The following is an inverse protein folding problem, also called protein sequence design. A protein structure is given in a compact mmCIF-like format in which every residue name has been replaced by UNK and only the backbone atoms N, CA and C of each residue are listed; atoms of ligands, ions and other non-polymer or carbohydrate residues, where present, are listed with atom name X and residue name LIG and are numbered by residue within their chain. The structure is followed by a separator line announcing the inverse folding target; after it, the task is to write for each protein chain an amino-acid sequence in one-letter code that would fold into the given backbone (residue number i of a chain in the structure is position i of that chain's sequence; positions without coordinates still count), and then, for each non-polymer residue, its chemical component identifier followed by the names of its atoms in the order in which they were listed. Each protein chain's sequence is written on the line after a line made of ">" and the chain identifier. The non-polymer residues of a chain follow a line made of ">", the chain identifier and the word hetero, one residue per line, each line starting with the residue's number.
data_IF_289184819783
#
_entry.id   IF_289184819783
#
_cell.length_a   1.000
_cell.length_b   1.000
_cell.length_c   1.000
_cell.angle_alpha   90.00
_cell.angle_beta   90.00
_cell.angle_gamma   90.00
#
_symmetry.space_group_name_H-M   'P 1'
#
loop_
_entity.id
_entity.type
_entity.pdbx_description
1 polymer ?
#
# COMPACT_ATOMS: atom_id res chain seq x y z
N UNK A 1 19.46 11.31 73.47
CA UNK A 1 19.83 12.70 74.53
C UNK A 1 18.82 13.66 73.84
N UNK A 2 17.79 14.21 75.00
CA UNK A 2 17.08 15.42 75.00
C UNK A 2 15.94 15.22 73.36
N UNK A 3 14.70 15.13 73.94
CA UNK A 3 13.48 15.72 74.39
C UNK A 3 13.72 16.93 74.34
N UNK A 4 12.56 18.01 73.80
CA UNK A 4 11.12 18.15 74.26
C UNK A 4 10.24 19.02 73.32
N UNK A 5 8.48 19.12 73.42
CA UNK A 5 7.77 18.50 73.54
C UNK A 5 6.30 19.46 73.06
N UNK A 6 5.08 18.87 72.01
CA UNK A 6 3.54 19.17 72.43
C UNK A 6 2.98 20.56 71.95
N UNK A 7 2.16 21.07 71.61
CA UNK A 7 0.60 20.23 71.94
C UNK A 7 0.30 19.77 70.03
N UNK A 8 -0.86 19.11 69.85
CA UNK A 8 -2.06 18.41 70.68
C UNK A 8 -3.39 19.66 70.66
N UNK A 9 -4.46 19.57 70.00
CA UNK A 9 -5.77 19.98 70.43
C UNK A 9 -7.33 19.18 69.52
N UNK A 10 -7.73 18.59 70.14
CA UNK A 10 -8.73 17.47 69.12
C UNK A 10 -10.31 18.60 69.01
N UNK A 11 -11.35 17.76 68.01
CA UNK A 11 -12.49 18.52 68.53
C UNK A 11 -13.12 17.18 68.01
N UNK A 12 -14.43 16.69 68.21
CA UNK A 12 -14.89 15.11 69.03
C UNK A 12 -16.27 16.07 67.95
N UNK A 13 -17.12 15.36 67.12
CA UNK A 13 -18.51 15.17 66.94
C UNK A 13 -19.08 14.49 66.12
N UNK A 14 -20.07 13.70 66.23
CA UNK A 14 -21.18 13.28 65.37
C UNK A 14 -20.75 12.26 64.42
N UNK A 15 -20.59 10.38 64.75
CA UNK A 15 -21.99 9.66 64.83
C UNK A 15 -22.79 9.13 63.10
N UNK A 16 -22.35 7.89 63.14
CA UNK A 16 -23.36 7.57 62.28
C UNK A 16 -24.62 7.64 61.41
N UNK A 17 -24.52 7.45 60.26
CA UNK A 17 -25.51 5.88 60.20
C UNK A 17 -24.69 5.29 58.82
N UNK A 18 -24.94 3.46 58.79
CA UNK A 18 -24.49 3.05 58.03
C UNK A 18 -26.22 2.62 57.22
N UNK A 19 -26.00 2.82 55.47
CA UNK A 19 -27.16 1.85 54.60
C UNK A 19 -26.09 1.23 53.40
N UNK A 20 -26.50 0.43 53.10
CA UNK A 20 -26.32 -0.97 52.21
C UNK A 20 -27.98 -1.25 51.25
N UNK A 21 -27.75 -0.83 50.19
CA UNK A 21 -28.42 -0.38 49.19
C UNK A 21 -28.22 -0.08 47.76
N UNK A 22 -27.99 -1.28 46.65
CA UNK A 22 -28.40 -1.68 45.58
C UNK A 22 -27.62 -0.43 44.78
N UNK A 23 -26.92 -1.20 43.74
CA UNK A 23 -26.58 0.08 42.39
C UNK A 23 -27.59 0.34 41.78
N UNK A 24 -27.78 1.92 41.06
CA UNK A 24 -28.02 2.03 39.61
C UNK A 24 -26.83 1.85 38.74
N UNK A 25 -26.93 1.30 37.71
CA UNK A 25 -25.93 1.45 36.50
C UNK A 25 -25.97 2.84 36.23
N UNK A 26 -24.75 3.23 36.27
CA UNK A 26 -24.31 4.55 36.04
C UNK A 26 -23.62 3.99 34.27
N UNK A 27 -24.50 4.27 32.96
CA UNK A 27 -23.37 3.91 31.74
C UNK A 27 -22.65 5.61 31.79
N UNK A 28 -21.73 5.12 31.72
CA UNK A 28 -20.83 6.24 31.80
C UNK A 28 -20.48 6.44 29.84
N UNK A 29 -20.98 7.06 29.60
CA UNK A 29 -20.73 7.08 28.08
C UNK A 29 -19.21 8.48 28.19
N UNK A 30 -18.08 7.65 28.36
CA UNK A 30 -16.72 8.51 28.70
C UNK A 30 -16.04 8.64 27.05
N UNK A 31 -16.37 9.74 26.41
CA UNK A 31 -15.64 9.31 24.97
C UNK A 31 -14.19 9.87 25.36
N UNK A 32 -13.21 9.24 24.33
CA UNK A 32 -11.95 9.44 24.40
C UNK A 32 -11.18 9.18 25.42
N UNK A 33 -10.65 7.76 25.51
CA UNK A 33 -9.38 7.59 25.86
C UNK A 33 -8.20 7.79 24.69
N UNK A 34 -7.51 9.13 24.50
CA UNK A 34 -6.75 9.69 23.32
C UNK A 34 -5.45 8.95 23.66
N UNK A 35 -5.52 7.13 23.14
CA UNK A 35 -4.34 6.39 22.81
C UNK A 35 -4.74 6.29 21.23
N UNK A 36 -3.47 5.92 20.54
CA UNK A 36 -3.68 4.95 19.31
C UNK A 36 -4.11 3.94 19.36
N UNK A 37 -4.70 3.48 18.28
CA UNK A 37 -5.25 2.33 17.89
C UNK A 37 -4.43 1.25 18.08
N UNK A 38 -4.18 0.03 18.77
CA UNK A 38 -3.68 -1.13 18.89
C UNK A 38 -3.99 -2.15 18.10
N UNK A 39 -3.35 -2.74 17.24
CA UNK A 39 -3.55 -3.75 16.60
C UNK A 39 -2.43 -5.11 16.31
N UNK A 40 -3.34 -6.15 17.94
CA UNK A 40 -2.68 -7.07 17.56
C UNK A 40 -2.73 -8.35 16.18
N UNK A 41 -1.60 -8.72 15.49
CA UNK A 41 -1.69 -8.98 14.39
C UNK A 41 -2.10 -10.84 14.47
N UNK A 42 -1.68 -11.34 16.15
CA UNK A 42 -2.24 -12.22 16.13
C UNK A 42 -3.80 -12.99 16.97
N UNK A 43 -4.04 -11.83 17.40
CA UNK A 43 -5.46 -11.93 17.67
C UNK A 43 -6.86 -12.30 16.57
N UNK A 44 -7.56 -13.15 17.10
CA UNK A 44 -8.50 -13.38 16.84
C UNK A 44 -9.38 -12.44 16.94
N UNK A 45 -9.89 -11.87 16.15
CA UNK A 45 -10.74 -10.59 15.90
C UNK A 45 -12.23 -10.88 15.46
N UNK A 46 -13.77 -10.45 15.95
CA UNK A 46 -14.96 -11.07 14.95
C UNK A 46 -14.89 -10.51 13.45
N UNK A 47 -15.39 -11.95 12.63
CA UNK A 47 -15.31 -11.56 11.65
C UNK A 47 -16.39 -10.64 11.23
N UNK A 48 -16.69 -9.82 10.31
CA UNK A 48 -17.55 -9.42 9.57
C UNK A 48 -17.21 -9.59 8.16
N UNK A 49 -18.43 -9.58 7.52
CA UNK A 49 -18.68 -9.40 5.70
C UNK A 49 -19.06 -7.84 5.67
N UNK A 50 -18.22 -6.89 4.92
CA UNK A 50 -18.61 -5.89 4.40
C UNK A 50 -18.55 -5.68 3.03
N UNK A 51 -19.40 -4.88 2.18
CA UNK A 51 -19.53 -5.00 0.98
C UNK A 51 -19.13 -4.09 0.85
N UNK A 52 -18.13 -3.18 -0.26
CA UNK A 52 -17.00 -2.15 -1.09
C UNK A 52 -18.61 -1.08 -1.09
N UNK A 53 -19.78 -1.35 -1.92
CA UNK A 53 -20.92 -0.66 -2.48
C UNK A 53 -21.49 -0.26 -0.62
N UNK A 54 -21.29 -0.52 0.26
CA UNK A 54 -21.92 -0.53 1.43
C UNK A 54 -21.21 0.95 1.78
N UNK A 55 -19.59 1.13 2.37
CA UNK A 55 -19.02 1.93 2.48
C UNK A 55 -18.35 2.90 1.28
N UNK A 56 -18.96 2.85 0.21
CA UNK A 56 -18.13 3.38 -0.96
C UNK A 56 -19.30 3.19 -1.77
N UNK A 57 -18.49 4.63 -2.58
CA UNK A 57 -18.98 3.88 -4.03
C UNK A 57 -18.24 3.33 -5.12
N UNK A 58 -18.74 2.37 -6.33
CA UNK A 58 -17.78 2.03 -7.16
C UNK A 58 -18.39 1.94 -8.15
N UNK A 59 -17.56 1.78 -8.83
CA UNK A 59 -17.27 2.50 -10.72
C UNK A 59 -16.41 1.45 -11.29
N UNK A 60 -17.11 0.97 -12.60
CA UNK A 60 -16.39 0.17 -13.33
C UNK A 60 -15.74 0.63 -14.72
N UNK A 61 -14.62 0.42 -15.27
CA UNK A 61 -13.81 1.21 -16.50
C UNK A 61 -13.46 0.55 -17.33
N UNK A 62 -14.29 0.10 -18.40
CA UNK A 62 -13.60 -1.00 -19.44
C UNK A 62 -12.66 0.05 -20.23
N UNK A 63 -11.60 -0.85 -20.10
CA UNK A 63 -10.76 0.00 -21.00
C UNK A 63 -10.28 -0.59 -22.52
N UNK A 64 -10.72 0.41 -23.36
CA UNK A 64 -10.61 0.33 -24.86
C UNK A 64 -9.39 -0.16 -25.68
N UNK A 65 -9.88 -1.68 -26.05
CA UNK A 65 -8.98 -2.60 -26.67
C UNK A 65 -8.82 -2.01 -28.09
N UNK A 66 -7.98 -1.93 -28.75
CA UNK A 66 -7.22 -2.08 -30.48
C UNK A 66 -5.65 -2.39 -30.49
N UNK A 67 -5.39 -2.35 -31.66
CA UNK A 67 -4.12 -2.57 -32.05
C UNK A 67 -2.87 -1.51 -31.53
N UNK A 68 -3.42 -0.40 -31.38
CA UNK A 68 -2.50 0.92 -30.28
C UNK A 68 -2.75 0.56 -28.84
N UNK A 69 -3.87 0.40 -28.42
CA UNK A 69 -3.88 0.43 -27.26
C UNK A 69 -4.10 -0.93 -26.29
N UNK A 70 -3.82 -2.38 -26.94
CA UNK A 70 -3.60 -3.62 -26.28
C UNK A 70 -2.75 -3.64 -25.18
N UNK A 71 -2.90 -4.17 -24.19
CA UNK A 71 -2.33 -4.06 -22.79
C UNK A 71 -1.90 -5.83 -22.60
N UNK A 72 -0.33 -5.55 -21.98
CA UNK A 72 -0.44 -6.99 -21.15
C UNK A 72 0.18 -7.19 -19.69
N UNK A 73 1.18 -7.12 -19.67
CA UNK A 73 2.33 -6.86 -18.11
C UNK A 73 2.21 -5.85 -17.70
N UNK A 74 0.81 -5.01 -17.57
CA UNK A 74 0.81 -3.86 -16.49
C UNK A 74 1.16 -3.92 -15.21
N UNK A 75 2.04 -3.11 -14.50
CA UNK A 75 3.18 -2.68 -13.75
C UNK A 75 3.19 -1.53 -12.42
N UNK A 76 2.00 -0.80 -13.17
CA UNK A 76 1.50 0.69 -12.24
C UNK A 76 0.37 0.98 -13.18
N UNK A 77 -0.67 1.20 -12.29
CA UNK A 77 -1.68 2.26 -13.04
C UNK A 77 -1.66 3.63 -11.83
N UNK A 78 -2.06 4.75 -11.98
CA UNK A 78 -1.87 6.20 -11.81
C UNK A 78 -3.01 6.79 -12.54
N UNK A 79 -4.63 6.71 -11.51
CA UNK A 79 -5.41 8.15 -12.01
C UNK A 79 -5.23 9.17 -11.40
N UNK A 80 -5.26 10.27 -12.25
CA UNK A 80 -4.89 11.55 -11.70
C UNK A 80 -5.44 12.39 -12.88
N UNK A 81 -6.73 13.49 -12.23
CA UNK A 81 -7.87 14.34 -12.87
C UNK A 81 -8.51 13.20 -13.90
N UNK A 82 -8.31 13.53 -14.92
CA UNK A 82 -9.77 13.13 -15.80
C UNK A 82 -8.39 12.05 -16.75
N UNK A 83 -7.59 11.32 -16.36
CA UNK A 83 -6.27 10.69 -16.56
C UNK A 83 -6.04 9.23 -15.98
N UNK A 84 -6.01 7.88 -16.46
CA UNK A 84 -5.49 6.97 -16.62
C UNK A 84 -4.41 6.89 -17.00
N UNK A 85 -2.99 6.62 -16.35
CA UNK A 85 -1.75 6.74 -17.11
C UNK A 85 -1.24 4.98 -16.38
N UNK A 86 -0.63 4.03 -17.44
CA UNK A 86 -0.92 3.02 -17.16
C UNK A 86 0.25 2.71 -17.56
N UNK A 87 1.30 1.92 -17.17
CA UNK A 87 2.87 1.64 -17.05
C UNK A 87 3.00 -0.08 -17.88
N UNK A 88 2.81 -0.35 -18.96
CA UNK A 88 3.26 -2.00 -19.21
C UNK A 88 4.75 -1.84 -19.86
N UNK A 89 5.09 -3.52 -18.91
CA UNK A 89 6.03 -3.70 -18.93
C UNK A 89 7.17 -5.04 -20.04
N UNK A 90 5.52 -5.53 -20.57
CA UNK A 90 5.92 -6.11 -21.75
C UNK A 90 5.86 -5.17 -23.15
N UNK A 91 4.88 -4.44 -23.34
CA UNK A 91 4.91 -3.57 -24.46
C UNK A 91 5.98 -2.62 -24.34
N UNK A 92 6.59 -2.23 -22.92
CA UNK A 92 7.58 -0.97 -22.21
C UNK A 92 6.88 0.51 -22.74
N UNK A 93 5.86 0.32 -22.83
CA UNK A 93 4.96 1.55 -22.90
C UNK A 93 3.99 2.32 -21.63
N UNK A 94 4.04 3.29 -22.09
CA UNK A 94 3.31 4.66 -21.01
C UNK A 94 2.24 4.65 -22.00
N UNK A 95 0.71 3.78 -21.05
CA UNK A 95 -0.09 4.31 -22.07
C UNK A 95 -1.09 5.51 -21.13
N UNK A 96 -2.34 6.24 -22.05
CA UNK A 96 -2.90 7.59 -21.45
C UNK A 96 -4.49 6.67 -21.71
N UNK A 97 -5.41 6.80 -20.96
CA UNK A 97 -6.75 6.39 -21.39
C UNK A 97 -7.47 7.50 -20.21
N UNK A 98 -8.59 8.29 -20.82
CA UNK A 98 -9.74 9.23 -19.77
C UNK A 98 -10.42 8.00 -18.40
N UNK A 99 -11.05 8.77 -18.01
CA UNK A 99 -11.86 8.32 -16.42
C UNK A 99 -12.84 7.32 -17.04
N UNK A 100 -13.57 7.57 -18.24
CA UNK A 100 -14.16 6.57 -19.06
C UNK A 100 -13.77 5.58 -19.60
N UNK A 101 -12.26 4.95 -19.94
CA UNK A 101 -11.30 3.94 -20.15
C UNK A 101 -11.22 4.39 -21.99
N UNK A 102 -11.53 4.94 -22.59
CA UNK A 102 -11.27 5.42 -23.68
C UNK A 102 -9.71 5.97 -24.26
N UNK A 103 -9.15 5.29 -24.99
CA UNK A 103 -7.67 5.63 -25.55
C UNK A 103 -7.64 6.86 -25.63
N UNK A 104 -6.05 7.85 -25.64
CA UNK A 104 -5.70 8.93 -25.82
C UNK A 104 -4.43 9.11 -26.99
N UNK A 105 -3.23 8.05 -26.06
CA UNK A 105 -2.26 8.24 -26.48
C UNK A 105 -1.70 6.93 -26.16
N UNK A 106 -0.46 6.72 -26.23
CA UNK A 106 1.07 5.55 -25.74
C UNK A 106 2.37 6.51 -26.22
N UNK A 107 3.57 6.26 -25.40
CA UNK A 107 4.84 6.60 -25.97
C UNK A 107 5.85 5.32 -25.59
N UNK A 108 6.77 5.03 -26.32
CA UNK A 108 7.77 4.17 -26.08
C UNK A 108 8.69 4.15 -26.32
N UNK A 109 9.66 4.87 -25.63
CA UNK A 109 11.23 5.25 -25.72
C UNK A 109 12.20 4.17 -25.38
N UNK A 110 11.69 3.07 -26.19
CA UNK A 110 12.94 1.86 -25.51
C UNK A 110 13.90 1.44 -26.45
N UNK A 111 15.10 1.56 -25.93
CA UNK A 111 16.58 1.79 -25.80
C UNK A 111 17.45 2.25 -25.49
N UNK A 112 18.87 2.02 -25.53
CA UNK A 112 20.20 2.34 -24.88
C UNK A 112 20.36 3.92 -24.22
N UNK A 113 19.85 4.71 -25.33
CA UNK A 113 20.42 6.47 -25.21
C UNK A 113 20.04 7.25 -24.38
N UNK A 114 20.30 8.53 -24.25
CA UNK A 114 19.87 9.17 -23.24
C UNK A 114 18.52 9.90 -22.90
N UNK A 115 18.24 9.69 -23.98
CA UNK A 115 16.27 9.74 -24.44
C UNK A 115 15.36 8.51 -24.33
N UNK A 116 16.22 7.54 -23.70
CA UNK A 116 15.02 6.54 -23.77
C UNK A 116 15.61 5.93 -22.46
N UNK A 117 14.80 4.52 -22.37
CA UNK A 117 14.73 3.91 -21.25
C UNK A 117 14.92 2.47 -21.49
N UNK A 118 15.66 1.70 -20.93
CA UNK A 118 16.19 -0.09 -21.35
C UNK A 118 15.13 -1.13 -20.64
N UNK A 119 14.52 -0.31 -19.36
CA UNK A 119 14.13 -0.93 -18.30
C UNK A 119 13.10 -0.55 -17.95
N UNK A 120 11.78 0.17 -17.87
CA UNK A 120 11.32 0.90 -17.14
C UNK A 120 10.39 0.10 -15.89
N UNK A 121 10.86 0.35 -14.67
CA UNK A 121 10.49 -0.84 -13.40
C UNK A 121 9.52 0.17 -13.32
N UNK A 122 8.83 1.28 -12.95
CA UNK A 122 8.49 2.02 -12.26
C UNK A 122 8.26 3.38 -13.16
N UNK A 123 6.42 3.85 -12.68
CA UNK A 123 6.67 5.12 -12.76
C UNK A 123 5.87 5.90 -11.92
N UNK A 124 6.52 7.07 -12.12
CA UNK A 124 5.55 8.31 -11.29
C UNK A 124 5.20 9.44 -11.98
N UNK A 125 4.40 10.45 -11.87
CA UNK A 125 4.17 11.39 -12.12
C UNK A 125 3.67 12.70 -11.56
N UNK A 126 4.37 13.99 -11.82
CA UNK A 126 4.24 14.80 -10.99
C UNK A 126 2.94 15.87 -12.20
N UNK A 127 1.99 15.97 -11.48
CA UNK A 127 0.64 16.56 -12.04
C UNK A 127 1.39 18.64 -12.14
N UNK A 128 1.95 18.96 -11.53
CA UNK A 128 2.05 19.92 -10.64
C UNK A 128 3.67 20.45 -12.29
N UNK A 129 4.01 19.90 -12.07
CA UNK A 129 5.43 20.39 -13.35
C UNK A 129 4.78 19.62 -14.41
N UNK A 130 3.51 18.83 -14.54
CA UNK A 130 3.50 18.19 -15.70
C UNK A 130 4.16 17.13 -16.75
N UNK A 131 5.04 16.74 -15.34
CA UNK A 131 6.59 15.61 -15.89
C UNK A 131 5.90 14.03 -15.64
N UNK A 132 6.70 13.14 -15.95
CA UNK A 132 6.52 11.70 -16.04
C UNK A 132 7.80 11.20 -16.11
N UNK A 133 7.88 10.16 -14.81
CA UNK A 133 9.34 10.05 -14.31
C UNK A 133 9.51 8.47 -14.28
N UNK A 134 10.23 7.89 -15.56
CA UNK A 134 10.04 6.66 -15.61
C UNK A 134 11.25 6.16 -14.92
N UNK A 135 11.37 5.00 -14.41
CA UNK A 135 12.78 4.42 -13.40
C UNK A 135 12.94 3.16 -14.29
N UNK A 136 14.90 3.92 -14.76
CA UNK A 136 15.40 3.12 -15.78
C UNK A 136 16.22 1.98 -14.87
N UNK A 137 15.80 1.10 -14.72
CA UNK A 137 16.90 -0.03 -13.47
C UNK A 137 16.63 -1.88 -14.23
N UNK A 138 17.18 -2.88 -13.79
CA UNK A 138 18.73 -2.04 -13.23
C UNK A 138 19.54 -1.37 -13.74
N UNK A 139 19.85 -1.86 -15.49
CA UNK A 139 20.85 -1.93 -16.36
C UNK A 139 21.31 -0.02 -15.89
N UNK A 140 20.63 1.09 -15.23
CA UNK A 140 20.81 2.02 -15.85
C UNK A 140 20.69 3.32 -14.75
N UNK A 141 20.17 2.92 -13.38
CA UNK A 141 20.58 3.44 -12.12
C UNK A 141 19.79 4.67 -12.32
N UNK A 142 18.71 4.88 -13.24
CA UNK A 142 18.32 6.56 -13.82
C UNK A 142 16.84 7.01 -13.80
N UNK A 143 16.36 7.93 -13.65
CA UNK A 143 15.08 8.19 -13.53
C UNK A 143 15.30 9.07 -15.08
N UNK A 144 14.29 8.32 -15.90
CA UNK A 144 14.23 9.53 -17.56
C UNK A 144 13.06 10.39 -17.42
N UNK A 145 12.94 11.42 -17.83
CA UNK A 145 11.52 12.50 -17.42
C UNK A 145 11.00 12.91 -19.32
N UNK A 146 9.95 12.87 -18.74
CA UNK A 146 9.07 13.22 -19.99
C UNK A 146 8.01 13.99 -19.87
N UNK A 147 7.39 14.77 -20.67
CA UNK A 147 5.81 15.21 -20.83
C UNK A 147 5.24 14.28 -20.96
N UNK A 148 3.72 14.91 -21.09
CA UNK A 148 2.71 13.88 -21.20
C UNK A 148 2.57 13.72 -22.88
N UNK A 149 3.21 14.24 -23.74
CA UNK A 149 3.08 13.90 -25.29
C UNK A 149 3.98 12.80 -25.58
N UNK A 150 5.30 12.70 -24.63
CA UNK A 150 6.34 11.73 -24.36
C UNK A 150 7.59 12.70 -24.58
N UNK A 151 7.62 14.19 -24.92
CA UNK A 151 8.39 14.66 -25.14
C UNK A 151 9.70 14.56 -24.04
N UNK A 152 10.61 14.04 -24.27
CA UNK A 152 11.89 13.67 -23.46
C UNK A 152 12.65 15.35 -22.75
N UNK A 153 12.58 15.35 -21.65
CA UNK A 153 12.56 16.72 -20.77
C UNK A 153 14.25 16.65 -19.99
N UNK A 154 14.72 15.78 -19.27
CA UNK A 154 15.73 15.63 -18.63
C UNK A 154 16.04 13.78 -18.13
N UNK A 155 17.61 13.70 -17.68
CA UNK A 155 17.40 12.13 -17.18
C UNK A 155 17.84 12.71 -15.37
N UNK A 156 17.46 12.45 -14.45
CA UNK A 156 18.41 12.34 -12.94
C UNK A 156 18.69 10.99 -12.38
N UNK A 157 20.11 10.70 -12.60
CA UNK A 157 21.51 9.85 -12.15
C UNK A 157 20.70 9.61 -10.58
N UNK A 158 20.91 8.49 -10.60
CA UNK A 158 20.75 7.65 -9.11
C UNK A 158 22.28 6.98 -8.77
N UNK A 159 22.61 7.12 -7.36
CA UNK A 159 23.39 6.16 -7.10
C UNK A 159 23.14 4.58 -7.31
N UNK A 160 23.97 3.90 -7.64
CA UNK A 160 23.92 2.47 -7.82
C UNK A 160 23.75 1.69 -5.87
N UNK A 161 24.30 2.55 -4.82
CA UNK A 161 23.90 2.07 -3.89
C UNK A 161 22.67 2.12 -2.96
N UNK A 162 21.39 2.32 -3.74
CA UNK A 162 20.67 2.68 -3.39
C UNK A 162 19.47 1.76 -4.76
N UNK A 163 18.27 0.77 -4.21
CA UNK A 163 17.13 0.05 -5.09
C UNK A 163 16.41 0.31 -4.96
N UNK A 164 15.61 1.08 -5.38
CA UNK A 164 13.81 1.42 -5.11
C UNK A 164 12.92 0.72 -5.59
N UNK A 165 12.48 -0.10 -4.91
CA UNK A 165 10.85 -0.77 -4.31
C UNK A 165 9.99 0.47 -5.04
N UNK A 166 9.77 0.58 -6.50
CA UNK A 166 8.87 2.05 -6.53
C UNK A 166 9.29 3.31 -6.60
N UNK A 167 9.03 4.10 -7.22
CA UNK A 167 9.03 5.59 -6.49
C UNK A 167 7.96 6.59 -6.71
N UNK A 168 7.53 7.40 -5.93
CA UNK A 168 5.89 7.75 -5.56
C UNK A 168 6.72 9.51 -5.53
N UNK A 169 5.72 10.00 -5.73
CA UNK A 169 5.23 11.54 -5.92
C UNK A 169 4.69 11.99 -4.57
N UNK A 170 5.75 12.53 -3.33
CA UNK A 170 5.65 13.06 -2.56
C UNK A 170 5.42 14.80 -2.30
N UNK A 171 6.60 15.44 -2.84
CA UNK A 171 5.97 17.12 -2.75
C UNK A 171 6.09 17.58 -4.15
N UNK A 172 6.48 18.88 -4.44
CA UNK A 172 6.57 19.47 -5.44
C UNK A 172 8.29 19.34 -6.05
N UNK A 173 9.19 18.80 -4.98
CA UNK A 173 10.76 18.90 -5.46
C UNK A 173 11.21 17.31 -5.00
N UNK A 174 10.76 16.37 -4.58
CA UNK A 174 10.80 15.08 -3.96
C UNK A 174 10.01 13.98 -4.32
N UNK A 175 10.62 12.97 -4.96
CA UNK A 175 10.12 11.89 -4.97
C UNK A 175 10.61 10.94 -3.58
N UNK A 176 9.33 10.23 -2.93
CA UNK A 176 9.71 9.03 -2.33
C UNK A 176 10.19 7.93 -3.24
N UNK A 177 10.89 6.95 -2.48
CA UNK A 177 11.44 5.18 -2.63
C UNK A 177 11.54 4.54 -1.20
N UNK A 178 11.51 3.40 -1.54
CA UNK A 178 11.53 2.53 -0.09
C UNK A 178 13.09 1.74 -0.72
N UNK A 179 13.64 1.77 0.38
CA UNK A 179 15.74 1.31 -0.80
C UNK A 179 15.76 -0.35 -0.07
N UNK A 180 15.48 -1.21 -0.91
CA UNK A 180 15.52 -2.94 -0.79
C UNK A 180 17.52 -3.28 -1.30
N UNK A 181 18.00 -2.17 -1.52
CA UNK A 181 19.45 -2.64 -1.46
C UNK A 181 20.07 -3.16 -0.43
N UNK A 182 20.83 -4.20 -1.23
CA UNK A 182 21.54 -5.68 -0.18
C UNK A 182 20.20 -6.45 0.71
N UNK A 183 18.78 -5.78 0.46
CA UNK A 183 18.36 -6.41 1.61
C UNK A 183 17.91 -7.97 1.78
N UNK A 184 18.76 -8.70 2.77
CA UNK A 184 18.40 -10.25 2.84
C UNK A 184 19.15 -10.99 1.15
N UNK A 185 19.57 -10.28 0.52
CA UNK A 185 20.00 -10.77 -1.09
C UNK A 185 21.72 -11.23 -0.30
N UNK A 186 21.50 -13.16 -0.36
CA UNK A 186 22.78 -13.48 -0.02
C UNK A 186 24.15 -12.62 -0.86
N UNK A 187 25.33 -12.47 -0.24
CA UNK A 187 26.27 -12.27 -0.35
C UNK A 187 26.70 -10.71 -0.18
N UNK A 188 25.43 -10.04 -0.62
CA UNK A 188 25.34 -8.43 -0.80
C UNK A 188 25.70 -7.93 0.17
N UNK A 189 26.08 -8.18 1.51
CA UNK A 189 26.71 -7.27 2.44
C UNK A 189 25.31 -6.72 3.13
N UNK A 190 25.21 -5.98 4.20
CA UNK A 190 24.45 -5.13 5.28
C UNK A 190 23.31 -4.29 4.54
N UNK A 191 22.02 -3.66 4.55
CA UNK A 191 20.97 -3.04 4.05
C UNK A 191 21.42 -1.69 4.67
N UNK A 192 20.74 -0.76 4.22
CA UNK A 192 20.68 0.36 5.27
C UNK A 192 19.31 0.37 5.99
N UNK A 193 19.57 0.89 7.45
CA UNK A 193 18.65 0.80 8.20
C UNK A 193 17.76 1.92 8.43
N UNK A 194 17.95 2.61 7.20
CA UNK A 194 17.20 4.15 7.00
C UNK A 194 16.24 3.70 5.73
N UNK A 195 15.44 2.64 5.68
CA UNK A 195 15.16 2.44 4.21
C UNK A 195 14.41 3.99 3.38
N UNK A 196 13.39 4.79 3.92
CA UNK A 196 12.61 5.47 3.42
C UNK A 196 13.41 6.52 2.81
N UNK A 197 13.47 6.78 1.51
CA UNK A 197 14.76 7.77 0.98
C UNK A 197 13.49 8.67 -0.10
N UNK A 198 14.17 9.93 0.03
CA UNK A 198 13.70 11.23 -0.72
C UNK A 198 14.73 11.57 -2.22
N UNK A 199 14.64 11.14 -2.97
CA UNK A 199 15.05 11.59 -4.28
C UNK A 199 15.43 12.99 -5.20
N UNK A 200 15.55 13.51 -5.06
CA UNK A 200 15.50 15.03 -6.01
C UNK A 200 15.21 15.40 -7.16
N UNK A 201 13.51 15.56 -7.45
CA UNK A 201 13.52 15.80 -8.87
C UNK A 201 14.03 16.18 -9.53
N UNK A 202 15.08 17.36 -9.31
CA UNK A 202 16.00 18.44 -10.06
C UNK A 202 17.38 18.01 -10.09
N UNK A 203 17.61 17.19 -9.32
CA UNK A 203 19.62 16.32 -8.87
C UNK A 203 19.38 15.02 -9.39
N UNK A 204 18.24 14.26 -9.30
CA UNK A 204 18.71 12.55 -8.57
C UNK A 204 19.41 12.65 -7.23
N UNK A 205 19.80 13.94 -6.70
CA UNK A 205 20.50 13.66 -4.90
C UNK A 205 19.68 12.73 -4.01
N UNK A 206 19.69 11.96 -3.23
CA UNK A 206 19.14 11.30 -2.33
C UNK A 206 19.44 11.43 -1.00
N UNK A 207 18.49 11.80 -0.31
CA UNK A 207 18.26 11.76 1.29
C UNK A 207 17.77 10.86 2.08
N UNK A 208 17.70 10.75 3.14
CA UNK A 208 17.27 9.57 4.17
C UNK A 208 15.95 10.00 4.75
N UNK A 209 15.05 9.53 5.41
CA UNK A 209 14.29 9.50 6.25
C UNK A 209 14.65 9.21 7.15
N UNK A 210 14.84 9.88 8.60
CA UNK A 210 15.73 8.92 9.86
C UNK A 210 14.74 8.80 10.73
N UNK A 211 13.85 7.75 9.70
CA UNK A 211 13.24 6.61 10.70
C UNK A 211 13.85 5.18 10.35
N UNK A 212 14.50 5.13 11.76
CA UNK A 212 15.34 3.74 11.85
C UNK A 212 14.92 2.52 11.97
N UNK A 213 14.76 1.13 10.92
CA UNK A 213 14.36 -0.26 11.04
C UNK A 213 15.29 -0.81 11.21
N UNK A 214 15.28 -1.19 12.38
CA UNK A 214 15.82 -2.68 12.87
C UNK A 214 15.37 -3.91 12.24
N UNK A 215 16.24 -5.19 11.94
CA UNK A 215 15.65 -6.46 11.43
C UNK A 215 14.63 -6.40 10.09
N UNK A 216 15.40 -5.83 9.32
CA UNK A 216 14.50 -5.63 8.05
C UNK A 216 14.04 -6.76 7.67
N UNK A 217 12.96 -6.89 7.45
CA UNK A 217 12.09 -7.50 6.35
C UNK A 217 11.92 -7.96 5.41
N UNK A 218 12.21 -8.99 4.45
CA UNK A 218 11.89 -8.71 2.94
C UNK A 218 10.61 -9.38 2.37
N UNK A 219 10.07 -8.81 1.36
CA UNK A 219 8.49 -9.39 0.91
C UNK A 219 9.18 -10.42 -0.22
N UNK A 220 10.21 -10.11 -0.44
CA UNK A 220 10.98 -10.82 -1.66
C UNK A 220 12.24 -12.01 -1.67
N UNK A 221 12.46 -13.27 -1.41
CA UNK A 221 13.10 -14.46 -1.49
C UNK A 221 13.93 -14.63 -2.73
N UNK A 222 15.73 -14.74 -1.65
CA UNK A 222 16.63 -14.45 -3.44
C UNK A 222 17.48 -15.45 -2.71
N UNK A 223 17.75 -16.39 -3.75
CA UNK A 223 18.54 -17.77 -3.57
C UNK A 223 19.55 -17.76 -4.77
N UNK A 224 21.05 -18.13 -4.14
CA UNK A 224 22.15 -18.07 -4.25
C UNK A 224 22.67 -19.49 -5.39
N UNK A 225 22.46 -19.13 -6.76
CA UNK A 225 22.87 -20.53 -7.05
C UNK A 225 24.28 -20.71 -8.00
N UNK A 226 25.21 -19.98 -6.96
CA UNK A 226 26.94 -20.23 -7.14
C UNK A 226 27.68 -19.54 -8.02
N UNK A 227 26.72 -19.48 -9.26
CA UNK A 227 27.06 -18.34 -10.39
C UNK A 227 26.49 -16.29 -10.32
N UNK A 228 25.86 -16.71 -8.98
CA UNK A 228 25.22 -15.34 -8.94
C UNK A 228 23.75 -15.36 -8.19
N UNK A 229 23.33 -14.34 -7.90
CA UNK A 229 21.82 -14.63 -6.88
C UNK A 229 20.82 -14.39 -7.69
N UNK A 230 19.30 -15.02 -7.47
CA UNK A 230 18.31 -14.70 -8.44
C UNK A 230 17.36 -14.51 -7.32
N UNK A 231 16.35 -13.71 -7.51
CA UNK A 231 15.12 -13.41 -6.92
C UNK A 231 13.64 -15.08 -7.74
N UNK A 232 13.50 -15.64 -6.49
CA UNK A 232 12.87 -16.86 -6.97
C UNK A 232 11.00 -16.48 -6.82
N UNK A 233 10.90 -15.39 -5.66
CA UNK A 233 9.24 -15.66 -5.87
C UNK A 233 8.90 -14.15 -4.93
N UNK A 234 8.16 -13.29 -4.82
CA UNK A 234 7.71 -12.08 -4.21
C UNK A 234 6.34 -11.87 -3.34
N UNK A 235 6.11 -11.85 -2.39
CA UNK A 235 4.83 -11.69 -1.98
C UNK A 235 4.32 -10.13 -1.77
N UNK A 236 3.08 -10.39 -2.85
CA UNK A 236 2.55 -9.04 -3.48
C UNK A 236 2.10 -7.89 -2.18
N UNK A 237 3.25 -6.89 -1.24
CA UNK A 237 2.63 -6.42 0.13
C UNK A 237 3.88 -5.44 -0.31
N UNK A 238 3.14 -4.38 -0.27
CA UNK A 238 4.54 -3.08 0.06
C UNK A 238 4.70 -2.83 1.43
N UNK A 239 5.93 -2.23 1.97
CA UNK A 239 5.75 -1.41 3.84
C UNK A 239 5.91 -0.06 3.30
N UNK A 240 5.28 0.81 2.13
CA UNK A 240 4.84 1.63 1.74
C UNK A 240 3.71 2.12 0.89
N UNK A 241 2.60 2.55 0.67
CA UNK A 241 1.44 3.23 0.14
C UNK A 241 1.50 5.00 0.16
N UNK A 242 1.06 4.76 -0.68
CA UNK A 242 0.38 7.01 -0.79
C UNK A 242 -0.89 6.68 -0.84
N UNK A 243 -1.11 7.89 -0.10
CA UNK A 243 -3.04 8.41 -0.31
C UNK A 243 -2.74 10.09 -0.42
N UNK A 244 -3.04 10.35 -1.68
CA UNK A 244 -2.86 12.00 -2.10
C UNK A 244 -1.38 11.55 -2.30
N UNK A 245 -0.97 12.59 -1.66
CA UNK A 245 0.65 13.51 -1.49
C UNK A 245 1.27 12.38 0.17
N UNK A 246 0.16 12.20 0.71
CA UNK A 246 0.94 11.49 2.11
C UNK A 246 1.11 9.92 2.05
N UNK A 247 2.28 10.17 2.12
CA UNK A 247 2.89 8.13 2.61
C UNK A 247 2.74 7.54 3.63
N UNK A 248 1.88 6.23 3.85
CA UNK A 248 1.78 5.67 5.29
C UNK A 248 2.90 3.92 4.94
N UNK A 249 3.77 4.50 5.92
CA UNK A 249 4.80 3.82 5.93
C UNK A 249 4.43 2.70 7.06
N UNK A 250 4.22 1.08 6.45
CA UNK A 250 3.74 -0.20 7.22
C UNK A 250 4.62 -1.34 7.76
N UNK A 251 5.85 -1.16 7.36
CA UNK A 251 7.26 -1.59 7.77
C UNK A 251 7.22 -3.09 8.19
N UNK A 252 7.55 -3.66 7.69
CA UNK A 252 7.02 -5.64 8.25
C UNK A 252 8.20 -5.50 9.71
N UNK A 253 9.15 -4.90 9.55
CA UNK A 253 9.79 -4.82 10.90
C UNK A 253 9.67 -3.53 12.69
N UNK A 254 8.43 -3.00 11.41
CA UNK A 254 7.85 -1.86 12.78
C UNK A 254 6.96 -1.93 13.88
N UNK A 255 6.83 -1.62 14.52
CA UNK A 255 5.69 -2.04 15.66
C UNK A 255 4.56 -1.09 15.38
N UNK A 256 5.00 0.11 14.95
CA UNK A 256 3.80 1.08 14.60
C UNK A 256 3.70 1.86 13.14
N UNK A 257 2.51 1.97 12.57
CA UNK A 257 2.23 2.35 11.28
C UNK A 257 2.31 3.86 11.44
N UNK A 258 2.59 4.52 10.62
CA UNK A 258 3.05 5.87 10.50
C UNK A 258 2.35 6.67 9.06
N UNK A 259 1.97 7.69 9.41
CA UNK A 259 1.39 9.09 8.02
C UNK A 259 3.31 9.76 8.26
N UNK A 260 3.56 9.75 6.96
CA UNK A 260 4.39 10.69 6.35
C UNK A 260 4.09 12.09 5.50
N UNK A 261 4.21 13.18 6.31
CA UNK A 261 3.09 14.05 5.70
C UNK A 261 3.54 15.49 5.63
N UNK A 262 4.27 16.62 4.36
CA UNK A 262 4.33 17.72 5.10
C UNK A 262 6.23 17.92 5.88
N UNK A 263 6.37 16.79 5.66
CA UNK A 263 8.16 16.71 6.42
C UNK A 263 7.80 15.95 7.49
N UNK A 264 6.82 15.62 8.51
CA UNK A 264 6.13 15.53 10.17
C UNK A 264 6.29 14.06 9.59
N UNK A 265 6.50 13.27 11.18
CA UNK A 265 6.53 11.60 10.49
C UNK A 265 5.60 11.37 11.68
N UNK A 266 4.17 11.03 11.96
CA UNK A 266 3.17 10.93 12.97
C UNK A 266 2.52 9.56 12.95
N UNK A 267 2.85 8.82 13.86
CA UNK A 267 2.26 7.66 14.62
C UNK A 267 0.42 7.60 14.50
N UNK A 268 0.33 6.51 13.63
CA UNK A 268 -1.60 6.67 13.61
C UNK A 268 -2.07 5.02 13.78
N UNK A 269 -1.45 4.40 14.01
CA UNK A 269 -1.92 3.01 14.86
C UNK A 269 -0.51 2.15 15.51
N UNK A 270 -0.67 1.28 16.31
CA UNK A 270 0.09 0.67 17.27
C UNK A 270 0.23 -1.06 16.64
N UNK A 271 0.52 -1.80 16.15
CA UNK A 271 0.80 -3.17 15.50
C UNK A 271 1.53 -4.19 17.24
N UNK A 272 0.80 -4.93 17.47
CA UNK A 272 1.54 -6.06 18.55
C UNK A 272 1.67 -7.53 17.59
N UNK A 273 2.33 -8.30 18.04
CA UNK A 273 2.88 -9.77 17.63
C UNK A 273 3.52 -10.54 16.70
N UNK A 274 3.86 -8.82 16.08
CA UNK A 274 4.27 -8.91 15.14
C UNK A 274 5.93 -9.45 15.24
N UNK A 275 6.47 -9.51 15.89
CA UNK A 275 8.05 -9.34 16.49
C UNK A 275 8.61 -10.66 16.66
N UNK A 276 7.98 -11.58 16.62
CA UNK A 276 7.95 -13.35 16.25
C UNK A 276 9.13 -13.26 15.42
N UNK A 277 9.62 -14.60 15.45
CA UNK A 277 10.90 -15.03 14.19
C UNK A 277 10.08 -15.91 13.06
N UNK A 278 8.80 -16.00 13.64
CA UNK A 278 7.90 -16.49 12.69
C UNK A 278 7.72 -15.39 11.68
N UNK A 279 7.47 -16.15 10.34
CA UNK A 279 7.70 -15.33 8.86
C UNK A 279 6.29 -14.37 8.59
N UNK A 280 5.84 -13.84 10.03
CA UNK A 280 4.86 -13.14 9.48
C UNK A 280 4.98 -11.36 8.83
N UNK A 281 4.19 -11.14 7.79
CA UNK A 281 4.48 -9.84 7.58
C UNK A 281 3.15 -9.16 7.48
N UNK A 282 2.70 -7.97 7.50
CA UNK A 282 1.64 -6.80 7.38
C UNK A 282 2.33 -5.41 6.82
N UNK A 283 0.68 -5.36 5.73
CA UNK A 283 1.28 -3.61 5.37
C UNK A 283 -0.46 -3.69 5.23
N UNK A 284 -0.46 -2.07 5.21
CA UNK A 284 -1.60 -1.61 4.67
C UNK A 284 -2.43 -1.40 3.09
N UNK A 285 -3.35 -1.78 3.11
CA UNK A 285 -3.85 -2.65 2.09
C UNK A 285 -4.76 -1.67 1.14
N UNK A 286 -5.57 -0.54 2.68
CA UNK A 286 -6.49 0.49 1.95
C UNK A 286 -6.52 1.70 3.24
N UNK A 287 -6.73 3.16 2.75
CA UNK A 287 -6.36 3.62 3.84
C UNK A 287 -7.31 4.55 3.93
N UNK A 288 -8.54 4.98 4.15
CA UNK A 288 -9.49 6.50 4.42
C UNK A 288 -9.00 7.44 5.08
N UNK A 289 -9.93 8.25 5.51
CA UNK A 289 -9.72 9.41 6.33
C UNK A 289 -9.81 8.29 7.90
N UNK A 290 -10.61 7.38 7.73
CA UNK A 290 -11.28 6.38 8.92
C UNK A 290 -10.80 5.56 8.94
N UNK A 291 -11.01 4.79 8.09
CA UNK A 291 -10.95 3.44 8.22
C UNK A 291 -9.01 2.70 7.52
N UNK A 292 -8.25 2.18 8.49
CA UNK A 292 -7.19 1.18 8.05
C UNK A 292 -7.40 -0.46 7.61
N UNK A 293 -7.08 -0.67 6.61
CA UNK A 293 -7.34 -1.92 6.28
C UNK A 293 -6.01 -2.38 6.10
N UNK A 294 -5.79 -3.40 6.80
CA UNK A 294 -4.54 -4.12 7.06
C UNK A 294 -4.51 -5.47 6.14
N UNK A 295 -3.61 -6.05 5.34
CA UNK A 295 -3.46 -7.44 5.24
C UNK A 295 -2.43 -7.96 5.75
N UNK A 296 -2.55 -9.15 6.62
CA UNK A 296 -1.62 -9.65 7.54
C UNK A 296 -1.73 -10.88 6.89
N UNK A 297 -0.25 -11.55 6.62
CA UNK A 297 -0.28 -13.23 6.16
C UNK A 297 1.26 -13.35 6.80
N UNK A 298 0.74 -14.91 7.03
CA UNK A 298 1.78 -15.68 7.62
C UNK A 298 2.77 -16.50 6.47
N UNK A 299 4.08 -16.14 6.04
CA UNK A 299 4.61 -16.40 5.31
C UNK A 299 5.90 -17.69 5.55
N UNK A 300 5.96 -18.39 4.91
CA UNK A 300 6.80 -19.41 4.66
C UNK A 300 7.92 -19.64 3.87
N UNK A 301 9.28 -19.77 3.90
CA UNK A 301 9.89 -20.09 2.58
C UNK A 301 10.12 -21.96 2.34
N UNK A 302 9.47 -22.69 1.36
CA UNK A 302 9.42 -24.02 0.79
C UNK A 302 11.34 -24.24 0.58
N UNK A 303 11.27 -25.77 1.29
CA UNK A 303 12.89 -25.80 1.55
C UNK A 303 13.11 -26.89 0.14
N UNK A 304 12.32 -27.35 -0.60
CA UNK A 304 12.24 -27.59 -1.95
C UNK A 304 12.40 -26.99 -2.73
N UNK A 305 11.07 -26.42 -3.07
CA UNK A 305 10.64 -25.59 -4.50
C UNK A 305 11.47 -23.88 -4.21
N UNK A 306 12.02 -23.32 -3.33
CA UNK A 306 12.75 -22.24 -2.74
C UNK A 306 11.93 -21.15 -3.00
N UNK A 307 10.33 -21.13 -2.92
CA UNK A 307 9.42 -20.33 -2.99
C UNK A 307 8.51 -19.71 -1.39
N UNK A 308 8.26 -18.56 -1.68
CA UNK A 308 7.44 -17.84 -0.77
C UNK A 308 5.91 -18.31 -0.64
N UNK A 309 5.43 -19.33 0.28
CA UNK A 309 4.12 -19.50 0.41
C UNK A 309 3.70 -18.68 1.48
N UNK A 310 2.59 -18.34 1.42
CA UNK A 310 1.69 -17.33 2.19
C UNK A 310 -0.11 -18.78 2.54
N UNK A 311 0.41 -19.08 4.04
CA UNK A 311 -0.70 -19.85 4.51
C UNK A 311 -1.77 -19.78 4.78
N UNK A 312 -2.41 -18.08 5.12
CA UNK A 312 -2.99 -17.40 5.97
C UNK A 312 -2.71 -16.08 5.47
N UNK A 313 -3.94 -15.81 4.75
CA UNK A 313 -4.20 -14.41 4.37
C UNK A 313 -5.30 -13.84 5.29
N UNK A 314 -5.48 -12.97 5.98
CA UNK A 314 -6.41 -11.98 6.84
C UNK A 314 -6.45 -10.56 6.48
N UNK A 315 -7.51 -10.04 6.64
CA UNK A 315 -7.87 -8.83 5.98
C UNK A 315 -8.15 -8.01 7.85
N UNK A 316 -7.35 -6.82 8.22
CA UNK A 316 -7.56 -6.58 9.57
C UNK A 316 -8.64 -5.01 9.06
N UNK A 317 -9.77 -4.68 9.17
CA UNK A 317 -10.41 -3.10 9.56
C UNK A 317 -10.15 -2.37 10.89
N UNK A 318 -9.45 -1.60 11.01
CA UNK A 318 -9.20 -0.58 12.12
C UNK A 318 -10.05 0.64 11.99
N UNK A 319 -10.87 0.84 12.60
CA UNK A 319 -11.87 1.86 12.75
C UNK A 319 -11.23 3.03 13.49
N UNK A 320 -10.40 4.23 12.84
CA UNK A 320 -9.51 5.31 13.47
C UNK A 320 -9.79 6.33 14.55
N UNK A 321 -11.32 6.03 14.84
CA UNK A 321 -12.20 7.00 15.10
C UNK A 321 -12.56 6.38 16.63
N UNK A 322 -12.66 5.27 16.78
CA UNK A 322 -13.49 4.06 17.77
C UNK A 322 -12.23 3.34 18.54
N UNK A 323 -10.98 3.04 17.81
CA UNK A 323 -10.03 2.18 17.85
C UNK A 323 -10.40 0.78 17.82
N UNK A 324 -11.77 0.80 17.42
CA UNK A 324 -12.18 -0.64 16.94
C UNK A 324 -11.40 -1.29 15.99
N UNK A 325 -10.97 -3.07 16.14
CA UNK A 325 -10.84 -3.60 15.31
C UNK A 325 -11.13 -4.59 14.78
N UNK A 326 -11.89 -5.34 13.88
CA UNK A 326 -12.65 -6.68 12.75
C UNK A 326 -11.45 -7.40 12.45
N UNK A 327 -11.54 -8.52 12.00
CA UNK A 327 -11.44 -9.06 10.84
C UNK A 327 -12.82 -9.09 9.53
N UNK A 328 -12.33 -8.42 8.60
CA UNK A 328 -13.08 -8.36 7.58
C UNK A 328 -12.89 -9.10 6.37
N UNK A 329 -14.61 -9.56 5.54
CA UNK A 329 -14.13 -10.10 4.92
C UNK A 329 -14.87 -9.04 3.50
N UNK A 330 -13.74 -8.51 2.78
CA UNK A 330 -14.25 -7.30 2.03
C UNK A 330 -14.59 -7.94 0.32
N UNK A 331 -15.75 -8.16 -0.30
CA UNK A 331 -16.56 -8.14 -1.32
C UNK A 331 -17.33 -7.10 -1.56
N UNK A 332 -17.54 -7.47 -3.05
CA UNK A 332 -17.74 -6.80 -4.51
C UNK A 332 -19.32 -7.44 -4.10
N UNK A 333 -20.44 -6.73 -4.48
CA UNK A 333 -21.72 -6.86 -4.30
C UNK A 333 -21.81 -7.72 -5.63
N UNK A 334 -21.47 -7.23 -6.67
CA UNK A 334 -21.85 -7.97 -8.22
C UNK A 334 -20.72 -9.28 -8.35
N UNK A 335 -19.91 -9.72 -7.18
CA UNK A 335 -19.06 -10.45 -7.43
C UNK A 335 -18.91 -11.26 -5.85
N UNK A 336 -19.66 -11.77 -4.88
CA UNK A 336 -19.41 -11.45 -3.57
C UNK A 336 -18.62 -12.87 -3.25
N UNK A 337 -17.87 -13.75 -4.14
CA UNK A 337 -17.28 -15.03 -4.52
C UNK A 337 -15.66 -13.78 -4.48
N UNK A 338 -15.33 -13.27 -5.02
CA UNK A 338 -14.13 -12.59 -4.65
C UNK A 338 -14.09 -11.58 -3.78
N UNK A 339 -12.93 -12.25 -2.80
CA UNK A 339 -12.90 -11.20 -1.61
C UNK A 339 -11.20 -10.59 -0.97
N UNK A 340 -11.22 -9.30 -0.64
CA UNK A 340 -10.00 -9.18 0.34
C UNK A 340 -9.00 -8.38 -0.45
N UNK A 341 -9.38 -8.56 -2.37
CA UNK A 341 -8.15 -7.76 -3.01
C UNK A 341 -6.92 -7.99 -3.17
N UNK A 342 -6.48 -8.52 -2.25
CA UNK A 342 -4.80 -8.96 -2.04
C UNK A 342 -4.20 -9.78 -3.37
N UNK A 343 -4.46 -9.64 -4.10
CA UNK A 343 -3.36 -10.05 -5.43
C UNK A 343 -2.74 -9.23 -6.07
N UNK A 344 -3.21 -8.05 -5.81
CA UNK A 344 -2.41 -7.39 -6.52
C UNK A 344 -1.20 -5.83 -5.64
N UNK A 345 -0.06 -5.37 -5.84
CA UNK A 345 0.39 -4.63 -4.97
C UNK A 345 0.23 -2.86 -4.88
N UNK A 346 -0.85 -2.99 -3.33
CA UNK A 346 -1.56 -1.53 -4.01
C UNK A 346 -0.86 -0.15 -3.75
N UNK A 347 0.56 -0.55 -3.52
CA UNK A 347 1.40 0.67 -4.24
C UNK A 347 1.82 1.05 -5.55
N UNK A 348 1.76 0.19 -6.41
CA UNK A 348 1.66 0.29 -7.69
C UNK A 348 0.00 0.84 -8.45
N UNK A 349 -0.98 1.18 -7.20
CA UNK A 349 -1.87 1.43 -7.87
C UNK A 349 -2.49 2.69 -7.58
N UNK A 350 -1.96 3.80 -7.47
CA UNK A 350 -2.05 5.49 -7.20
C UNK A 350 -3.49 5.83 -7.96
N UNK A 351 -3.84 5.99 -6.86
CA UNK A 351 -5.66 6.30 -7.07
C UNK A 351 -5.60 8.27 -6.55
N UNK A 352 -6.67 8.89 -6.55
CA UNK A 352 -6.82 9.98 -5.62
C UNK A 352 -7.10 9.99 -4.63
N UNK A 353 -7.00 11.18 -3.77
CA UNK A 353 -7.97 10.24 -2.16
C UNK A 353 -9.07 10.41 -1.95
N UNK A 354 -8.83 9.50 -0.85
CA UNK A 354 -10.43 8.71 -0.40
C UNK A 354 -10.62 7.84 -0.93
N UNK A 355 -9.95 7.50 -2.47
CA UNK A 355 -10.06 6.65 -3.49
C UNK A 355 -8.93 4.92 -3.52
N UNK A 356 -9.22 4.08 -4.06
CA UNK A 356 -8.24 3.20 -4.51
C UNK A 356 -8.63 2.72 -5.55
N UNK A 357 -8.33 1.94 -6.68
CA UNK A 357 -8.23 1.33 -7.51
C UNK A 357 -7.45 -0.07 -7.59
N UNK A 358 -8.10 -0.99 -8.24
CA UNK A 358 -7.58 -2.76 -8.87
C UNK A 358 -8.44 -2.82 -9.98
N UNK A 359 -8.12 -4.05 -10.52
CA UNK A 359 -8.47 -4.30 -11.45
C UNK A 359 -8.84 -5.56 -11.76
N UNK A 360 -10.13 -6.39 -12.54
CA UNK A 360 -10.53 -7.16 -13.25
C UNK A 360 -10.03 -7.79 -14.45
N UNK A 361 -9.48 -8.84 -14.79
CA UNK A 361 -8.78 -9.68 -16.33
C UNK A 361 -10.27 -9.79 -16.74
N UNK A 362 -10.56 -9.88 -17.56
CA UNK A 362 -12.11 -10.48 -18.64
C UNK A 362 -12.56 -12.15 -18.58
N UNK A 363 -11.04 -12.59 -18.75
CA UNK A 363 -11.19 -13.91 -18.35
C UNK A 363 -11.46 -14.75 -17.15
N UNK A 364 -11.33 -13.54 -16.21
CA UNK A 364 -11.65 -14.12 -15.03
C UNK A 364 -13.17 -13.99 -14.74
N UNK A 365 -13.64 -12.63 -15.44
CA UNK A 365 -14.72 -12.23 -15.35
C UNK A 365 -15.95 -13.22 -16.40
N UNK A 366 -15.31 -13.66 -17.62
CA UNK A 366 -15.84 -14.50 -18.42
C UNK A 366 -16.29 -15.92 -17.64
N UNK A 367 -14.99 -16.53 -16.61
CA UNK A 367 -15.21 -17.50 -15.59
C UNK A 367 -16.37 -17.44 -14.65
N UNK A 368 -16.10 -16.43 -14.00
CA UNK A 368 -17.41 -16.20 -12.92
C UNK A 368 -19.11 -16.10 -13.73
N UNK A 369 -19.04 -15.28 -15.16
CA UNK A 369 -20.62 -15.34 -16.15
C UNK A 369 -21.02 -16.88 -16.39
N UNK A 370 -19.89 -17.46 -16.88
CA UNK A 370 -20.36 -19.02 -17.05
C UNK A 370 -21.34 -19.60 -16.34
N UNK A 371 -20.64 -19.15 -14.50
CA UNK A 371 -20.69 -20.11 -13.37
C UNK A 371 -21.96 -19.38 -12.77
N UNK A 372 -22.55 -18.18 -13.73
CA UNK A 372 -23.51 -17.44 -12.84
C UNK A 372 -23.57 -17.06 -11.70
N UNK A 373 -22.19 -16.43 -11.67
CA UNK A 373 -21.54 -15.98 -10.02
C UNK A 373 -21.82 -14.60 -10.31
N UNK A 374 -21.80 -14.28 -11.20
CA UNK A 374 -21.88 -11.98 -11.18
C UNK A 374 -22.99 -11.59 -11.42
N UNK A 375 -23.25 -11.13 -10.50
CA UNK A 375 -24.42 -9.87 -10.61
C UNK A 375 -24.46 -8.23 -11.40
N UNK A 376 -25.44 -7.47 -11.11
CA UNK A 376 -24.90 -6.15 -10.87
C UNK A 376 -24.60 -5.46 -12.09
N UNK A 377 -23.49 -4.43 -12.48
CA UNK A 377 -23.05 -3.75 -13.61
C UNK A 377 -21.99 -5.01 -14.26
N UNK A 378 -20.86 -5.37 -13.21
CA UNK A 378 -20.11 -6.38 -14.27
C UNK A 378 -21.50 -7.48 -14.83
N UNK A 379 -22.15 -8.21 -14.23
CA UNK A 379 -22.96 -8.79 -15.20
C UNK A 379 -23.77 -8.19 -16.44
N UNK A 380 -24.10 -6.98 -16.58
CA UNK A 380 -24.57 -6.17 -17.57
C UNK A 380 -23.08 -5.68 -18.76
N UNK A 381 -21.99 -5.25 -17.96
CA UNK A 381 -21.04 -5.79 -18.35
C UNK A 381 -20.50 -6.50 -19.73
N UNK A 382 -20.77 -7.94 -18.85
CA UNK A 382 -20.51 -8.95 -20.17
C UNK A 382 -20.99 -8.91 -21.48
N UNK A 383 -22.22 -8.07 -21.65
CA UNK A 383 -22.98 -8.09 -22.66
C UNK A 383 -21.91 -7.04 -23.70
N UNK A 384 -20.80 -6.64 -23.32
CA UNK A 384 -20.25 -5.41 -23.99
C UNK A 384 -18.95 -5.48 -24.13
N UNK A 385 -18.32 -7.09 -23.26
CA UNK A 385 -16.93 -7.15 -23.23
C UNK A 385 -16.57 -7.94 -24.17
N UNK A 386 -15.51 -8.84 -24.24
CA UNK A 386 -14.63 -10.02 -25.07
C UNK A 386 -13.44 -10.43 -23.98
N UNK A 387 -12.88 -11.58 -24.39
CA UNK A 387 -12.17 -12.02 -23.10
C UNK A 387 -10.88 -11.81 -23.66
N UNK A 388 -10.72 -11.32 -25.08
CA UNK A 388 -9.58 -10.45 -25.20
C UNK A 388 -9.24 -9.43 -25.11
N UNK A 389 -9.71 -8.80 -24.41
CA UNK A 389 -9.93 -7.40 -24.15
C UNK A 389 -8.96 -7.05 -22.95
N UNK A 390 -8.40 -5.74 -22.84
CA UNK A 390 -7.80 -5.15 -21.71
C UNK A 390 -8.56 -5.17 -20.39
N UNK A 391 -8.06 -5.39 -19.60
CA UNK A 391 -8.58 -5.11 -18.15
C UNK A 391 -9.48 -4.30 -18.11
N UNK A 392 -11.00 -4.37 -16.85
CA UNK A 392 -11.93 -3.66 -16.42
C UNK A 392 -11.25 -3.21 -15.52
N UNK A 393 -11.22 -1.45 -15.17
CA UNK A 393 -10.56 -1.18 -14.06
C UNK A 393 -11.80 -1.11 -12.55
N UNK A 394 -11.89 -1.62 -11.52
CA UNK A 394 -12.48 -1.20 -10.60
C UNK A 394 -11.99 0.49 -9.54
N UNK A 395 -12.52 1.55 -9.74
CA UNK A 395 -12.26 2.64 -9.12
C UNK A 395 -13.57 2.43 -7.81
N UNK A 396 -13.02 2.29 -6.64
CA UNK A 396 -13.53 2.46 -5.89
C UNK A 396 -13.41 4.04 -4.74
N UNK A 397 -14.75 4.56 -4.47
CA UNK A 397 -14.35 5.74 -3.45
C UNK A 397 -14.77 5.65 -2.38
N UNK A 398 -14.35 5.77 -0.89
CA UNK A 398 -15.40 5.70 0.26
C UNK A 398 -15.90 7.22 0.61
N UNK A 399 -17.06 6.65 1.20
CA UNK A 399 -17.96 7.67 1.43
C UNK A 399 -17.84 8.66 2.76
#
# INVERSE_FOLDING_TARGET
>A
MKTFHVLLTLALGGLFLASCGNKPRTETHSGTETGLPVIDLQKDYPEQEVFLQDIADVTYIPLETTDESVLGVISKIICRNDTLIILDLQQKKVFFFNTEGKYLSSFGHVGGGKTEYAFPYNLCVDPDRREILVYDTPMKFRIVVYDFAGNFIRELKLSEEISADGIYNYDKDYLLAYDVHKLQIPGSGTPSPYPYCFISKTTGEVTRLPLKVEKRKNNSYYYDQGNGTTMLSTIQMSPLIMKGSDAVITDFALDTIYRYANHVLEPIAIRQGGEDDMGMLSSTLLISDRYCFLNVTHVQVNPESHQMESSENKVLMCDRETGKVVTVQLANKDIPQMKNYTGFDMANMSAPDNCFITLYLPDVLYSFDEQHLLSGELKALMSRLDPENNPVLMLVKFK
#
